data_IF_656722272076
#
_entry.id   IF_656722272076
#
_cell.length_a   1.000
_cell.length_b   1.000
_cell.length_c   1.000
_cell.angle_alpha   90.00
_cell.angle_beta   90.00
_cell.angle_gamma   90.00
#
_symmetry.space_group_name_H-M   'P 1'
#
loop_
_entity.id
_entity.type
_entity.pdbx_description
1 polymer ?
#
# COMPACT_ATOMS: atom_id res chain seq x y z
N UNK A 1 22.92 -3.55 -10.72
CA UNK A 1 22.16 -3.30 -9.47
C UNK A 1 22.34 -1.93 -8.70
N UNK A 2 21.75 -1.09 -8.87
CA UNK A 2 21.79 -0.14 -7.72
C UNK A 2 21.05 -0.69 -6.56
N UNK A 3 21.97 -1.09 -5.26
CA UNK A 3 20.95 -1.31 -4.10
C UNK A 3 20.45 -0.15 -3.47
N UNK A 4 19.39 0.03 -3.23
CA UNK A 4 18.76 0.94 -1.91
C UNK A 4 19.29 0.70 -0.66
N UNK A 5 19.85 1.64 0.13
CA UNK A 5 20.16 1.82 1.62
C UNK A 5 19.53 2.68 2.60
N UNK A 6 18.85 2.42 3.22
CA UNK A 6 18.44 3.52 4.25
C UNK A 6 19.21 3.59 5.53
N UNK A 7 20.00 4.65 5.30
CA UNK A 7 21.04 5.21 6.35
C UNK A 7 20.30 5.31 7.73
N UNK A 8 20.97 4.43 8.58
CA UNK A 8 20.57 5.11 9.94
C UNK A 8 19.29 4.43 10.50
N UNK A 9 18.74 3.66 9.67
CA UNK A 9 17.60 2.61 10.25
C UNK A 9 17.59 1.79 11.49
N UNK A 10 19.40 1.21 11.36
CA UNK A 10 19.53 0.33 12.38
C UNK A 10 19.30 0.69 13.65
N UNK A 11 19.71 2.59 13.91
CA UNK A 11 19.16 3.21 15.20
C UNK A 11 18.09 3.98 15.14
N UNK A 12 17.36 3.86 14.31
CA UNK A 12 15.90 4.26 14.01
C UNK A 12 14.86 3.53 14.60
N UNK A 13 13.44 4.33 15.76
CA UNK A 13 12.72 3.65 16.08
C UNK A 13 11.27 4.26 15.94
N UNK A 14 10.20 3.75 15.84
CA UNK A 14 8.90 4.56 15.87
C UNK A 14 9.01 4.86 17.31
N UNK A 15 7.91 6.23 17.20
CA UNK A 15 7.80 6.99 18.18
C UNK A 15 6.75 6.20 19.05
N UNK A 16 6.48 5.90 20.72
CA UNK A 16 5.50 5.36 21.06
C UNK A 16 4.16 5.33 20.50
N UNK A 17 3.77 6.91 20.20
CA UNK A 17 2.51 7.22 19.69
C UNK A 17 2.07 6.38 18.48
N UNK A 18 3.32 6.40 17.15
CA UNK A 18 3.17 5.42 16.50
C UNK A 18 2.66 3.85 16.79
N UNK A 19 3.28 3.66 17.62
CA UNK A 19 3.20 2.03 17.90
C UNK A 19 1.47 1.75 18.60
N UNK A 20 1.67 2.71 19.81
CA UNK A 20 0.17 3.12 20.19
C UNK A 20 -1.22 2.75 19.13
N UNK A 21 -0.78 3.89 18.30
CA UNK A 21 -2.01 4.43 17.66
C UNK A 21 -1.93 2.88 16.19
N UNK A 22 -1.19 2.11 16.10
CA UNK A 22 -1.08 1.02 15.60
C UNK A 22 -2.16 -0.23 16.24
N UNK A 23 -1.33 -0.15 17.60
CA UNK A 23 -1.77 -1.43 18.47
C UNK A 23 -3.46 -1.27 18.66
N UNK A 24 -4.07 0.15 18.47
CA UNK A 24 -5.23 0.09 18.97
C UNK A 24 -6.33 0.76 17.55
N UNK A 25 -5.34 0.51 16.61
CA UNK A 25 -5.96 1.06 15.30
C UNK A 25 -7.37 -0.33 14.72
N UNK A 26 -8.14 0.13 14.43
CA UNK A 26 -9.55 -1.24 13.70
C UNK A 26 -8.91 -0.88 12.49
N UNK A 27 -8.21 -0.62 11.94
CA UNK A 27 -7.96 -0.82 10.55
C UNK A 27 -6.09 0.32 9.96
N UNK A 28 -5.32 -0.34 8.71
CA UNK A 28 -4.46 0.52 8.26
C UNK A 28 -4.83 0.84 6.76
N UNK A 29 -4.48 2.10 6.58
CA UNK A 29 -4.53 1.85 4.95
C UNK A 29 -3.00 2.86 4.49
N UNK A 30 -2.49 1.98 3.35
CA UNK A 30 -1.18 2.20 2.76
C UNK A 30 -1.74 3.10 1.43
N UNK A 31 -1.73 5.24 1.62
CA UNK A 31 -1.88 5.61 0.78
C UNK A 31 -1.47 5.18 -0.51
N UNK A 32 -1.42 5.34 -1.86
CA UNK A 32 -0.58 5.33 -2.83
C UNK A 32 0.55 6.19 -3.35
N UNK A 33 1.59 5.95 -2.23
CA UNK A 33 2.54 6.45 -2.20
C UNK A 33 3.53 5.29 -2.87
N UNK A 34 5.27 5.79 -2.70
CA UNK A 34 5.88 4.78 -2.68
C UNK A 34 5.92 3.52 -2.17
N UNK A 35 6.05 2.44 -2.42
CA UNK A 35 6.16 0.90 -1.68
C UNK A 35 7.66 0.96 -1.41
N UNK A 36 8.64 1.22 -1.85
CA UNK A 36 10.49 1.61 -1.31
C UNK A 36 10.77 2.51 -0.86
N UNK A 37 10.54 3.74 -0.93
CA UNK A 37 11.01 5.06 -0.10
C UNK A 37 10.32 6.11 0.66
N UNK A 38 8.93 5.57 0.63
CA UNK A 38 7.67 5.96 1.51
C UNK A 38 7.37 4.76 2.30
N UNK A 39 6.50 4.32 2.07
CA UNK A 39 6.08 3.09 3.23
C UNK A 39 7.24 2.11 3.30
N UNK A 40 8.28 1.79 2.85
CA UNK A 40 9.06 0.83 3.01
C UNK A 40 9.97 1.31 4.59
N UNK A 41 10.42 2.39 4.50
CA UNK A 41 11.06 2.93 5.19
C UNK A 41 10.28 3.08 6.63
N UNK A 42 8.94 3.28 7.02
CA UNK A 42 7.99 3.16 7.95
C UNK A 42 7.90 1.68 8.38
N UNK A 43 7.82 0.59 7.39
CA UNK A 43 7.84 -1.05 8.17
C UNK A 43 8.55 -1.23 8.60
N UNK A 44 10.47 -0.62 7.94
CA UNK A 44 11.35 -0.97 8.59
C UNK A 44 11.77 -0.81 9.51
N UNK A 45 11.30 0.25 10.40
CA UNK A 45 11.18 0.59 11.85
C UNK A 45 10.33 -0.77 12.74
N UNK A 46 11.73 -1.10 13.57
CA UNK A 46 10.92 -2.39 14.56
C UNK A 46 10.02 -1.73 15.44
N UNK A 47 9.26 -3.27 15.18
CA UNK A 47 7.87 -3.25 15.40
C UNK A 47 6.74 -2.76 15.25
N UNK A 48 6.90 -1.96 13.66
CA UNK A 48 5.83 -2.01 12.96
C UNK A 48 5.25 -2.33 12.07
N UNK A 49 6.15 -3.23 11.44
CA UNK A 49 5.41 -4.27 10.45
C UNK A 49 4.93 -5.36 10.89
N UNK A 50 5.12 -5.46 12.27
CA UNK A 50 4.26 -6.76 12.82
C UNK A 50 3.17 -6.41 13.56
N UNK A 51 2.57 -4.98 13.98
CA UNK A 51 1.60 -4.24 14.25
C UNK A 51 0.93 -4.30 13.38
N UNK A 52 1.51 -3.84 11.68
CA UNK A 52 0.26 -3.73 10.61
C UNK A 52 0.21 -5.20 10.25
N UNK A 53 0.76 -6.51 10.43
CA UNK A 53 0.42 -7.43 10.05
C UNK A 53 -0.44 -8.33 10.87
N UNK A 54 -0.89 -7.54 12.23
CA UNK A 54 -1.96 -7.91 12.95
C UNK A 54 -2.84 -7.11 12.72
N UNK A 55 -2.95 -6.19 11.93
CA UNK A 55 -4.03 -5.44 12.04
C UNK A 55 -4.85 -5.34 10.62
N UNK A 56 -6.15 -5.45 10.25
CA UNK A 56 -6.66 -5.47 8.98
C UNK A 56 -6.11 -4.14 7.77
N UNK A 57 -5.23 -4.71 6.93
CA UNK A 57 -4.88 -3.64 6.22
C UNK A 57 -4.76 -3.35 5.07
N UNK A 58 -5.32 -2.37 4.36
CA UNK A 58 -5.70 -2.24 3.20
C UNK A 58 -4.33 -1.24 2.54
N UNK A 59 -3.94 -1.89 0.67
CA UNK A 59 -2.91 -0.84 0.47
C UNK A 59 -3.49 -0.64 -1.16
N UNK A 60 -3.60 0.99 -1.39
CA UNK A 60 -3.68 1.92 -2.55
C UNK A 60 -2.43 1.49 -3.55
N UNK A 61 -3.04 1.02 -4.58
CA UNK A 61 -1.79 1.00 -5.67
C UNK A 61 -1.32 2.45 -5.67
N UNK A 62 0.04 2.77 -6.28
CA UNK A 62 0.35 4.45 -6.94
C UNK A 62 0.87 3.86 -8.19
N UNK A 63 0.09 2.72 -8.83
CA UNK A 63 0.81 2.60 -10.19
C UNK A 63 -0.76 2.31 -11.00
N UNK A 64 -0.62 3.08 -11.54
CA UNK A 64 -2.32 2.92 -12.61
C UNK A 64 -1.86 3.05 -14.23
N UNK A 65 -2.20 1.65 -14.79
CA UNK A 65 -2.29 1.95 -16.51
C UNK A 65 -0.63 1.55 -16.36
N UNK A 66 -0.10 0.90 -15.96
CA UNK A 66 2.21 0.32 -16.09
C UNK A 66 2.41 1.70 -15.71
N UNK A 67 1.82 2.79 -14.86
CA UNK A 67 2.56 4.02 -14.88
C UNK A 67 2.66 4.33 -13.03
N UNK A 68 3.52 4.91 -12.73
CA UNK A 68 3.21 5.73 -11.54
C UNK A 68 2.85 7.29 -11.57
N UNK A 69 1.46 6.97 -10.31
CA UNK A 69 1.08 8.46 -10.46
C UNK A 69 2.13 9.20 -10.22
N UNK A 70 2.96 9.41 -9.00
CA UNK A 70 3.80 10.46 -9.01
C UNK A 70 5.03 9.61 -8.25
N UNK A 71 6.33 10.28 -8.89
CA UNK A 71 7.81 10.09 -8.41
C UNK A 71 8.42 8.98 -9.19
N UNK A 72 9.21 8.49 -8.60
CA UNK A 72 10.31 7.29 -9.04
C UNK A 72 9.76 5.49 -9.08
N UNK A 73 8.46 5.26 -8.23
CA UNK A 73 7.50 3.91 -8.06
C UNK A 73 7.86 3.12 -9.32
N UNK A 74 7.93 3.10 -10.39
CA UNK A 74 7.60 2.26 -11.70
C UNK A 74 9.22 1.89 -12.00
N UNK A 75 10.36 3.55 -11.69
CA UNK A 75 11.56 3.06 -12.13
C UNK A 75 11.90 2.18 -11.48
N UNK A 76 11.92 1.92 -9.17
CA UNK A 76 12.43 1.09 -8.89
C UNK A 76 12.08 -0.54 -8.87
N UNK A 77 10.94 -0.22 -9.33
CA UNK A 77 10.07 -1.86 -9.27
C UNK A 77 10.68 -2.07 -10.42
N UNK A 78 11.08 -1.93 -11.83
CA UNK A 78 11.82 -2.41 -13.37
C UNK A 78 13.57 -2.73 -12.32
N UNK A 79 13.74 -1.70 -11.90
CA UNK A 79 15.56 -1.35 -10.96
C UNK A 79 15.65 -2.65 -10.12
N UNK A 80 14.58 -3.18 -9.51
CA UNK A 80 14.15 -4.54 -8.55
C UNK A 80 13.44 -5.84 -9.51
N UNK A 81 13.30 -5.49 -10.66
CA UNK A 81 12.89 -6.70 -11.46
C UNK A 81 11.60 -7.07 -11.08
N UNK A 82 10.55 -6.18 -10.61
CA UNK A 82 9.17 -6.27 -10.67
C UNK A 82 8.77 -5.53 -11.50
N UNK A 83 7.22 -6.25 -11.63
CA UNK A 83 6.54 -6.01 -12.69
C UNK A 83 5.91 -4.47 -12.73
N UNK A 84 6.24 -3.60 -13.98
CA UNK A 84 6.10 -2.38 -13.13
C UNK A 84 4.23 -2.17 -13.38
N UNK A 85 3.59 -2.52 -12.14
CA UNK A 85 2.03 -2.59 -12.27
C UNK A 85 1.23 -2.77 -11.41
N UNK A 86 0.15 -2.58 -10.75
CA UNK A 86 -0.66 -2.77 -9.80
C UNK A 86 -0.67 -3.73 -9.44
N UNK A 87 -0.52 -5.11 -9.84
CA UNK A 87 -0.31 -6.28 -9.71
C UNK A 87 1.15 -6.91 -9.20
N UNK A 88 1.83 -6.22 -9.73
CA UNK A 88 3.48 -6.34 -9.12
C UNK A 88 3.78 -5.38 -7.53
N UNK A 89 3.02 -4.69 -7.63
CA UNK A 89 2.68 -3.65 -6.24
C UNK A 89 1.94 -4.82 -5.06
N UNK A 90 0.88 -5.33 -5.35
CA UNK A 90 -0.09 -6.12 -5.13
C UNK A 90 0.75 -7.23 -4.36
N UNK A 91 1.97 -7.58 -5.45
CA UNK A 91 2.96 -9.16 -5.01
C UNK A 91 4.00 -8.50 -4.06
N UNK A 92 4.34 -7.33 -4.31
CA UNK A 92 5.23 -6.99 -3.17
C UNK A 92 4.94 -6.58 -1.93
N UNK A 93 3.38 -6.74 -1.34
CA UNK A 93 2.74 -6.44 -0.40
C UNK A 93 2.41 -7.86 0.18
N UNK A 94 2.47 -9.09 -0.45
CA UNK A 94 1.54 -10.25 -0.23
C UNK A 94 1.92 -10.94 0.58
N UNK A 95 0.67 -11.23 1.75
CA UNK A 95 1.17 -11.73 2.81
C UNK A 95 1.17 -10.43 4.13
N UNK A 96 0.94 -9.40 3.91
CA UNK A 96 1.10 -8.05 4.63
C UNK A 96 -0.03 -7.39 4.53
N UNK A 97 -0.58 -7.30 3.47
CA UNK A 97 -2.21 -6.57 3.44
C UNK A 97 -3.47 -7.87 3.07
N UNK A 98 -3.86 -7.74 3.55
CA UNK A 98 -5.77 -8.25 3.67
C UNK A 98 -6.33 -7.69 2.00
N UNK A 99 -6.16 -6.20 2.28
CA UNK A 99 -6.69 -5.78 1.20
C UNK A 99 -6.13 -4.79 -0.08
N UNK A 100 -6.55 -4.83 -1.39
CA UNK A 100 -5.81 -3.58 -2.43
C UNK A 100 -6.65 -3.25 -3.14
N UNK A 101 -6.26 -1.81 -3.43
CA UNK A 101 -7.34 -1.10 -4.02
C UNK A 101 -6.56 -0.95 -5.58
N UNK A 102 -7.21 -1.18 -6.59
CA UNK A 102 -6.91 -0.88 -8.14
C UNK A 102 -7.57 0.68 -8.43
N UNK A 103 -6.65 1.09 -9.36
CA UNK A 103 -7.88 1.94 -10.25
C UNK A 103 -8.39 1.07 -11.34
N UNK A 104 -9.92 1.60 -11.55
CA UNK A 104 -10.57 1.32 -12.50
C UNK A 104 -9.61 1.00 -13.81
N UNK A 105 -8.73 1.78 -14.19
CA UNK A 105 -7.72 1.38 -15.62
C UNK A 105 -6.99 0.12 -15.39
N UNK A 106 -6.90 -0.70 -14.32
CA UNK A 106 -6.52 -1.95 -14.19
C UNK A 106 -7.13 -2.75 -13.72
N UNK A 107 -8.72 -2.65 -13.65
CA UNK A 107 -9.70 -3.62 -13.19
C UNK A 107 -9.53 -4.95 -14.31
N UNK A 108 -8.64 -5.35 -15.40
CA UNK A 108 -8.21 -6.37 -15.97
C UNK A 108 -7.21 -7.79 -14.60
N UNK A 109 -6.96 -6.85 -13.54
CA UNK A 109 -5.62 -7.23 -13.11
C UNK A 109 -6.65 -8.00 -11.57
N UNK A 110 -7.82 -7.48 -11.39
CA UNK A 110 -8.35 -7.86 -10.20
C UNK A 110 -8.19 -9.11 -10.04
N UNK A 111 -9.03 -10.10 -10.61
CA UNK A 111 -8.49 -11.53 -10.96
C UNK A 111 -7.32 -12.13 -10.09
N UNK A 112 -6.04 -11.56 -10.66
CA UNK A 112 -4.89 -11.98 -10.33
C UNK A 112 -4.46 -11.07 -8.89
N UNK A 113 -4.54 -10.04 -8.75
CA UNK A 113 -4.86 -9.79 -6.98
C UNK A 113 -5.14 -10.24 -6.24
N UNK A 114 -6.55 -10.60 -6.79
CA UNK A 114 -7.29 -11.53 -4.96
C UNK A 114 -6.86 -13.08 -5.24
N UNK A 115 -6.17 -13.47 -6.39
CA UNK A 115 -5.55 -14.87 -6.21
C UNK A 115 -4.36 -15.10 -5.21
N UNK A 116 -3.59 -13.75 -4.81
CA UNK A 116 -2.86 -12.98 -4.12
C UNK A 116 -3.21 -13.58 -2.72
N UNK A 117 -4.26 -13.89 -2.62
CA UNK A 117 -5.07 -13.66 -1.08
C UNK A 117 -5.76 -12.38 -0.49
N UNK A 118 -5.67 -11.78 -1.42
CA UNK A 118 -6.20 -10.11 -1.18
C UNK A 118 -7.32 -9.72 -1.18
N UNK A 119 -8.44 -9.06 -0.75
CA UNK A 119 -10.09 -8.66 -1.14
C UNK A 119 -9.39 -7.58 -1.96
N UNK A 120 -10.28 -7.39 -2.72
CA UNK A 120 -9.78 -6.36 -3.77
C UNK A 120 -11.16 -5.03 -4.16
N UNK A 121 -10.55 -3.76 -4.09
CA UNK A 121 -11.59 -2.86 -4.22
C UNK A 121 -11.27 -2.40 -5.84
N UNK A 122 -11.94 -2.34 -6.83
CA UNK A 122 -11.57 -1.14 -8.11
C UNK A 122 -12.60 0.38 -8.19
N UNK A 123 -11.77 0.47 -8.43
CA UNK A 123 -12.81 2.63 -8.15
C UNK A 123 -11.44 3.45 -8.87
N UNK A 124 -12.07 4.34 -9.20
CA UNK A 124 -11.19 5.92 -9.80
C UNK A 124 -10.32 6.01 -8.57
N UNK A 125 -9.28 5.89 -8.68
CA UNK A 125 -8.07 6.36 -6.95
C UNK A 125 -7.76 7.44 -7.67
N UNK A 126 -7.65 8.20 -8.12
CA UNK A 126 -7.03 9.35 -8.56
C UNK A 126 -6.93 10.88 -7.94
N UNK A 127 -6.62 11.49 -6.90
CA UNK A 127 -6.66 12.44 -6.35
C UNK A 127 -6.78 13.31 -6.55
N UNK A 128 -7.53 14.40 -7.79
CA UNK A 128 -7.00 15.65 -8.24
C UNK A 128 -7.83 16.97 -7.34
N UNK A 129 -8.67 16.79 -6.45
CA UNK A 129 -9.33 17.85 -5.61
C UNK A 129 -9.52 16.97 -4.17
N UNK A 130 -9.82 17.46 -3.13
CA UNK A 130 -10.99 17.34 -2.02
C UNK A 130 -11.87 16.56 -2.36
N UNK A 131 -12.82 16.71 -2.72
CA UNK A 131 -13.60 15.97 -3.21
C UNK A 131 -13.64 15.00 -3.61
N UNK A 132 -12.45 14.28 -4.54
CA UNK A 132 -11.88 12.83 -5.23
C UNK A 132 -10.95 12.41 -3.80
N UNK A 133 -10.28 13.20 -2.93
CA UNK A 133 -10.30 12.88 -1.46
C UNK A 133 -11.06 11.83 -0.28
N UNK A 134 -12.15 12.63 -0.32
CA UNK A 134 -13.19 12.23 0.81
C UNK A 134 -13.78 10.99 -0.38
N UNK A 135 -13.75 11.28 -1.59
CA UNK A 135 -14.63 10.11 -2.14
C UNK A 135 -13.59 8.89 -1.71
N UNK A 136 -12.63 8.70 -2.44
CA UNK A 136 -11.88 7.76 -2.55
C UNK A 136 -11.90 7.19 -0.97
N UNK A 137 -11.54 8.03 0.55
CA UNK A 137 -11.37 7.86 1.69
C UNK A 137 -12.90 6.87 2.02
N UNK A 138 -14.40 7.78 1.51
CA UNK A 138 -15.16 7.07 1.71
C UNK A 138 -15.52 5.40 1.60
N UNK A 139 -15.20 5.41 0.29
CA UNK A 139 -15.19 4.16 -0.46
C UNK A 139 -14.13 2.64 0.15
N UNK A 140 -12.76 3.65 0.52
CA UNK A 140 -12.39 2.10 1.34
C UNK A 140 -12.07 2.16 2.76
N UNK A 141 -13.15 3.07 3.32
CA UNK A 141 -13.63 2.60 4.60
C UNK A 141 -14.85 2.23 4.54
N UNK A 142 -15.59 2.46 4.03
CA UNK A 142 -16.98 1.08 3.21
C UNK A 142 -16.42 -0.41 3.26
N UNK A 143 -15.76 0.12 2.41
CA UNK A 143 -14.93 -1.58 1.88
C UNK A 143 -14.00 -2.31 2.62
N UNK A 144 -13.67 -1.59 4.27
CA UNK A 144 -12.77 -2.20 5.17
C UNK A 144 -14.23 -2.70 6.43
N UNK A 145 -15.04 -1.90 6.59
CA UNK A 145 -16.05 -2.07 6.68
C UNK A 145 -16.64 -3.64 6.56
N UNK A 146 -16.86 -3.63 5.58
CA UNK A 146 -17.67 -4.61 4.77
C UNK A 146 -16.77 -6.01 4.61
N UNK A 147 -15.16 -6.20 5.09
CA UNK A 147 -14.48 -6.93 4.75
C UNK A 147 -13.78 -7.73 6.44
N UNK A 148 -14.27 -6.54 7.11
CA UNK A 148 -13.37 -7.01 8.27
C UNK A 148 -14.38 -6.10 9.76
N UNK A 149 -15.19 -5.74 9.44
CA UNK A 149 -15.94 -5.47 10.87
C UNK A 149 -16.96 -6.20 11.05
#
# INVERSE_FOLDING_TARGET
>A
MLGMRLVGLENARASEAVLTALDEADGVIFCPSNPFVSIGPILALPGVRERVAQTPTIAISPIIGGRALKGPAAKMMAEQGLEVSALGVAQHYAGLVDGFVLDEADVRLEEAVRALGMASLVTDSVMHNAADRKRLATEILSFMKTQWA
#
